data_IF_947270080810
#
_entry.id   IF_947270080810
#
_cell.length_a   1.000
_cell.length_b   1.000
_cell.length_c   1.000
_cell.angle_alpha   90.00
_cell.angle_beta   90.00
_cell.angle_gamma   90.00
#
_symmetry.space_group_name_H-M   'P 1'
#
loop_
_entity.id
_entity.type
_entity.pdbx_description
1 polymer ?
#
# COMPACT_ATOMS: atom_id res chain seq x y z
N UNK A 1 3.04 22.41 -16.58
CA UNK A 1 3.84 21.87 -16.09
C UNK A 1 3.37 20.83 -15.20
N UNK A 2 4.11 19.96 -15.03
CA UNK A 2 4.41 18.48 -14.21
C UNK A 2 5.89 18.83 -12.96
N UNK A 3 5.82 18.26 -11.83
CA UNK A 3 6.49 17.93 -10.86
C UNK A 3 6.84 16.72 -9.86
N UNK A 4 7.98 16.97 -9.64
CA UNK A 4 8.05 15.12 -8.84
C UNK A 4 7.50 15.89 -7.41
N UNK A 5 7.52 14.17 -7.15
CA UNK A 5 6.60 13.89 -5.62
C UNK A 5 7.69 13.33 -4.75
N UNK A 6 7.77 12.90 -3.82
CA UNK A 6 8.09 12.18 -2.77
C UNK A 6 7.85 10.58 -2.81
N UNK A 7 7.11 10.36 -3.54
CA UNK A 7 6.44 8.82 -4.04
C UNK A 7 7.10 9.27 -6.19
N UNK A 8 7.02 7.56 -5.94
CA UNK A 8 7.97 7.98 -7.00
C UNK A 8 7.25 7.35 -8.02
N UNK A 9 5.96 6.87 -7.75
CA UNK A 9 4.58 6.35 -8.62
C UNK A 9 4.07 7.53 -8.78
N UNK A 10 4.08 8.85 -8.16
CA UNK A 10 3.22 10.16 -8.10
C UNK A 10 3.97 11.18 -8.92
N UNK A 11 3.22 11.70 -9.75
CA UNK A 11 3.84 13.27 -10.50
C UNK A 11 2.25 14.15 -10.11
N UNK A 12 2.82 15.20 -9.87
CA UNK A 12 1.88 16.36 -9.98
C UNK A 12 1.73 17.49 -10.83
N UNK A 13 0.57 17.42 -11.44
CA UNK A 13 0.41 18.18 -12.79
C UNK A 13 -0.44 19.41 -12.18
N UNK A 14 0.81 20.54 -12.93
CA UNK A 14 -0.63 21.84 -13.10
C UNK A 14 -0.83 22.36 -14.46
N UNK A 15 -2.13 22.37 -14.46
CA UNK A 15 -2.87 23.27 -15.99
C UNK A 15 -2.65 24.38 -15.86
N UNK A 16 -2.48 25.44 -16.48
CA UNK A 16 -3.01 26.81 -16.39
C UNK A 16 -3.28 26.95 -17.42
N UNK A 17 -4.28 28.40 -18.00
CA UNK A 17 -4.58 28.10 -19.12
C UNK A 17 -6.01 29.78 -18.67
N UNK A 18 -7.06 29.77 -19.35
CA UNK A 18 -8.06 31.04 -19.32
C UNK A 18 -8.27 30.45 -17.49
N UNK A 19 -8.54 29.04 -17.27
CA UNK A 19 -8.63 28.55 -15.75
C UNK A 19 -7.65 27.40 -15.46
N UNK A 20 -7.33 27.74 -14.13
CA UNK A 20 -6.55 26.77 -13.51
C UNK A 20 -6.83 25.76 -12.67
N UNK A 21 -6.49 24.37 -13.21
CA UNK A 21 -6.68 22.95 -13.08
C UNK A 21 -5.27 22.30 -12.39
N UNK A 22 -5.41 21.66 -10.99
CA UNK A 22 -4.38 20.77 -10.47
C UNK A 22 -4.58 19.47 -9.87
N UNK A 23 -3.75 18.28 -10.14
CA UNK A 23 -4.16 16.86 -9.50
C UNK A 23 -2.30 16.52 -9.54
N UNK A 24 -3.10 15.12 -8.47
CA UNK A 24 -2.09 14.33 -8.57
C UNK A 24 -2.14 13.11 -9.53
N UNK A 25 -0.81 12.95 -10.58
CA UNK A 25 -1.12 11.84 -11.44
C UNK A 25 -0.33 10.50 -11.16
N UNK A 26 -1.07 9.42 -11.43
CA UNK A 26 -0.61 7.66 -10.65
C UNK A 26 -0.47 6.72 -12.05
N UNK A 27 0.80 7.07 -13.02
CA UNK A 27 0.94 6.66 -14.59
C UNK A 27 1.07 4.83 -14.22
N UNK A 28 2.26 4.42 -13.87
CA UNK A 28 1.94 3.56 -13.51
C UNK A 28 1.33 2.54 -12.02
N UNK A 29 0.54 3.44 -11.78
CA UNK A 29 -0.33 2.55 -10.38
C UNK A 29 0.18 3.11 -9.01
N UNK A 30 -0.03 2.89 -8.29
CA UNK A 30 0.63 3.60 -6.47
C UNK A 30 1.51 2.33 -6.21
N UNK A 31 2.17 2.05 -6.56
CA UNK A 31 3.10 0.78 -6.24
C UNK A 31 4.16 0.75 -5.10
N UNK A 32 4.40 1.93 -5.13
CA UNK A 32 4.91 2.57 -3.48
C UNK A 32 4.30 2.80 -2.56
N UNK A 33 2.94 2.34 -2.40
CA UNK A 33 1.66 2.90 -1.25
C UNK A 33 1.38 1.50 -1.34
N UNK A 34 1.14 1.14 0.35
CA UNK A 34 0.18 0.06 0.76
C UNK A 34 -1.34 0.28 -0.18
N UNK A 35 -2.05 -0.80 -0.66
CA UNK A 35 -3.22 -0.24 -1.22
C UNK A 35 -4.26 0.15 0.05
N UNK A 36 -5.08 0.85 -0.27
CA UNK A 36 -6.41 1.25 0.93
C UNK A 36 -7.02 0.14 1.32
N UNK A 37 -7.36 -0.78 0.41
CA UNK A 37 -8.17 -1.93 0.95
C UNK A 37 -7.43 -3.04 1.27
N UNK A 38 -6.02 -2.98 1.84
CA UNK A 38 -5.70 -3.90 2.23
C UNK A 38 -5.91 -4.65 2.92
N UNK A 39 -5.97 -6.26 3.53
CA UNK A 39 -6.89 -7.01 4.63
C UNK A 39 -5.72 -7.32 5.16
N UNK A 40 -5.30 -6.10 6.12
CA UNK A 40 -5.26 -6.50 7.76
C UNK A 40 -5.48 -7.86 8.02
N UNK A 41 -6.62 -8.04 8.76
CA UNK A 41 -7.56 -8.70 9.23
C UNK A 41 -6.64 -10.41 8.65
N UNK A 42 -6.67 -10.73 7.53
CA UNK A 42 -6.14 -11.57 6.92
C UNK A 42 -4.95 -11.67 7.26
N UNK A 43 -4.22 -11.45 7.13
CA UNK A 43 -2.56 -11.75 7.30
C UNK A 43 -2.49 -11.72 9.10
N UNK A 44 -3.40 -10.69 10.10
CA UNK A 44 -2.76 -10.47 10.97
C UNK A 44 -3.48 -12.21 11.99
N UNK A 45 -4.44 -12.73 11.17
CA UNK A 45 -5.37 -13.68 11.75
C UNK A 45 -4.47 -15.21 11.50
N UNK A 46 -3.53 -15.15 10.35
CA UNK A 46 -3.09 -16.03 9.34
C UNK A 46 -1.63 -16.39 10.06
N UNK A 47 -0.95 -14.72 10.66
CA UNK A 47 -0.04 -15.05 11.38
C UNK A 47 -0.09 -15.62 13.11
N UNK A 48 -1.00 -15.14 13.61
CA UNK A 48 -1.90 -15.68 14.64
C UNK A 48 -1.88 -17.34 14.93
N UNK A 49 -2.57 -17.41 13.67
CA UNK A 49 -2.96 -19.14 13.59
C UNK A 49 -1.35 -19.75 13.48
N UNK A 50 -0.42 -19.38 12.86
CA UNK A 50 0.73 -20.16 12.35
C UNK A 50 1.54 -20.25 13.88
N UNK A 51 1.70 -18.81 14.68
CA UNK A 51 2.18 -18.83 15.82
C UNK A 51 1.45 -20.10 17.01
N UNK A 52 0.03 -20.09 16.84
CA UNK A 52 -0.88 -20.76 17.69
C UNK A 52 -0.45 -22.48 17.34
N UNK A 53 -0.16 -22.54 16.38
CA UNK A 53 0.05 -24.08 15.43
C UNK A 53 0.97 -24.26 15.49
N UNK A 54 1.94 -23.44 15.45
CA UNK A 54 3.57 -23.88 16.14
C UNK A 54 4.01 -24.38 17.60
N UNK A 55 3.08 -23.80 18.68
CA UNK A 55 3.13 -24.00 19.88
C UNK A 55 2.16 -24.80 19.90
N UNK A 56 1.35 -25.54 19.51
CA UNK A 56 0.56 -26.79 19.56
C UNK A 56 1.47 -28.16 18.92
N UNK A 57 1.85 -28.13 18.07
CA UNK A 57 2.89 -28.63 17.47
C UNK A 57 3.95 -29.01 18.23
N UNK A 58 4.81 -28.25 18.89
CA UNK A 58 5.91 -28.18 19.67
C UNK A 58 6.00 -28.69 21.16
N UNK A 59 4.44 -28.83 21.76
CA UNK A 59 3.64 -29.25 22.76
C UNK A 59 3.42 -30.91 22.42
N UNK A 60 3.28 -31.39 20.96
CA UNK A 60 2.73 -32.66 20.78
C UNK A 60 4.17 -33.57 20.48
N UNK A 61 5.12 -32.89 19.90
CA UNK A 61 5.89 -33.23 19.75
C UNK A 61 7.51 -33.32 21.07
N UNK A 62 6.67 -33.37 22.32
CA UNK A 62 7.60 -33.19 23.59
C UNK A 62 6.78 -34.00 24.46
#
# INVERSE_FOLDING_TARGET
>A
HTVATGLESTSVVFAYGLDLFFTRVFPSRIFDQLKDDFDFMFIGWSTVAFVVGSFIAKRFAA
#
